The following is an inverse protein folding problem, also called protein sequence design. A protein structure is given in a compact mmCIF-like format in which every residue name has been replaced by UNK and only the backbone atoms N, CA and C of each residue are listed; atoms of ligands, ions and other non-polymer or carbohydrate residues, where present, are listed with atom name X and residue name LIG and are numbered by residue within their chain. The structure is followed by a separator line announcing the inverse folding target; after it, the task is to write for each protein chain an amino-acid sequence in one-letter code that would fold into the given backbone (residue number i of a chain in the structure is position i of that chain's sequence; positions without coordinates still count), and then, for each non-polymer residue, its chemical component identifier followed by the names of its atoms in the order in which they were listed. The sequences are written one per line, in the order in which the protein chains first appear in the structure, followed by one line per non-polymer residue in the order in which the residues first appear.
data_IF_856182489909
#
_entry.id   IF_856182489909
#
_cell.length_a   1.000
_cell.length_b   1.000
_cell.length_c   1.000
_cell.angle_alpha   90.00
_cell.angle_beta   90.00
_cell.angle_gamma   90.00
#
_symmetry.space_group_name_H-M   'P 1'
#
loop_
_entity.id
_entity.type
_entity.pdbx_description
1 polymer ?
#
# COMPACT_ATOMS: atom_id res chain seq x y z
N UNK A 1 -18.80 -33.60 24.05
CA UNK A 1 -19.65 -32.25 23.72
C UNK A 1 -18.44 -31.10 23.57
N UNK A 2 -17.64 -31.16 22.96
CA UNK A 2 -16.37 -30.14 22.63
C UNK A 2 -16.73 -29.80 21.48
N UNK A 3 -16.92 -28.38 20.91
CA UNK A 3 -17.30 -28.24 19.83
C UNK A 3 -18.34 -27.34 19.05
N UNK A 4 -18.83 -26.22 19.67
CA UNK A 4 -19.22 -25.46 18.70
C UNK A 4 -19.48 -23.78 19.18
N UNK A 5 -18.06 -23.17 19.55
CA UNK A 5 -18.19 -21.51 19.82
C UNK A 5 -16.44 -21.83 19.21
N UNK A 6 -16.94 -21.94 17.39
CA UNK A 6 -16.17 -21.29 16.59
C UNK A 6 -16.76 -20.40 15.52
N UNK A 7 -17.26 -19.58 16.18
CA UNK A 7 -18.13 -18.41 15.25
C UNK A 7 -18.80 -17.27 15.53
N UNK A 8 -17.92 -16.01 16.05
CA UNK A 8 -18.86 -14.84 16.59
C UNK A 8 -16.80 -14.55 16.02
N UNK A 9 -16.85 -14.03 14.59
CA UNK A 9 -15.46 -13.03 14.05
C UNK A 9 -16.36 -11.87 13.83
N UNK A 10 -15.82 -11.46 14.96
CA UNK A 10 -16.34 -9.99 14.91
C UNK A 10 -15.00 -9.22 13.52
N UNK A 11 -16.55 -9.68 12.53
CA UNK A 11 -15.62 -8.87 11.00
C UNK A 11 -15.80 -7.50 11.49
N UNK A 12 -14.76 -6.72 11.92
CA UNK A 12 -15.09 -5.46 11.80
C UNK A 12 -14.30 -4.76 10.46
N UNK A 13 -15.24 -5.23 9.56
CA UNK A 13 -15.44 -4.42 8.22
C UNK A 13 -14.86 -2.83 8.70
N UNK A 14 -13.71 -2.76 8.12
CA UNK A 14 -13.02 -1.41 7.72
C UNK A 14 -14.13 -1.17 6.61
N UNK A 15 -15.33 -0.37 6.39
CA UNK A 15 -16.06 0.09 5.33
C UNK A 15 -14.74 1.05 5.33
N UNK A 16 -13.90 1.11 4.25
CA UNK A 16 -12.93 2.29 3.49
C UNK A 16 -13.84 1.77 2.25
N UNK A 17 -14.67 3.19 1.97
CA UNK A 17 -15.57 2.96 0.68
C UNK A 17 -15.07 2.29 -0.66
N UNK A 18 -15.27 1.07 -1.28
CA UNK A 18 -15.30 0.81 -2.09
C UNK A 18 -16.60 0.89 -2.62
N UNK A 19 -17.11 2.00 -3.72
CA UNK A 19 -18.10 1.59 -4.84
C UNK A 19 -17.83 0.74 -5.43
N UNK A 20 -17.64 -0.49 -5.33
CA UNK A 20 -18.00 -1.41 -6.53
C UNK A 20 -18.85 -0.82 -8.10
N UNK A 21 -18.01 -0.80 -8.90
CA UNK A 21 -18.23 -0.78 -10.25
C UNK A 21 -18.81 -1.81 -10.71
N UNK A 22 -19.96 -2.35 -10.93
CA UNK A 22 -20.07 -3.79 -11.29
C UNK A 22 -19.62 -3.57 -12.93
N UNK A 23 -18.48 -3.98 -13.44
CA UNK A 23 -18.85 -4.60 -14.71
C UNK A 23 -19.17 -5.98 -15.21
N UNK A 24 -20.50 -5.69 -15.89
CA UNK A 24 -21.09 -7.06 -16.38
C UNK A 24 -20.57 -8.15 -17.37
N UNK A 25 -20.40 -9.43 -17.19
CA UNK A 25 -19.39 -10.06 -18.24
C UNK A 25 -19.96 -10.75 -18.71
N UNK A 26 -19.04 -10.70 -19.83
CA UNK A 26 -19.15 -11.87 -21.19
C UNK A 26 -18.35 -12.90 -20.84
N UNK A 27 -18.74 -14.60 -21.00
CA UNK A 27 -18.70 -15.50 -20.65
C UNK A 27 -17.87 -16.17 -22.45
N UNK A 28 -16.10 -16.59 -21.52
CA UNK A 28 -15.34 -16.60 -22.85
C UNK A 28 -14.72 -17.83 -22.12
N UNK A 29 -14.91 -19.45 -22.24
CA UNK A 29 -13.97 -20.54 -21.82
C UNK A 29 -12.67 -20.21 -22.74
N UNK A 30 -11.69 -20.72 -21.81
CA UNK A 30 -10.17 -20.45 -22.38
C UNK A 30 -9.68 -21.34 -20.87
N UNK A 31 -9.26 -22.50 -21.37
CA UNK A 31 -8.17 -23.10 -20.36
C UNK A 31 -7.14 -22.38 -20.34
N UNK A 32 -6.34 -22.10 -19.59
CA UNK A 32 -4.80 -21.95 -19.65
C UNK A 32 -4.22 -21.69 -18.41
N UNK A 33 -3.28 -23.25 -18.06
CA UNK A 33 -2.65 -22.87 -16.67
C UNK A 33 -1.26 -22.08 -17.10
N UNK A 34 -1.36 -20.72 -16.20
CA UNK A 34 0.02 -20.17 -15.96
C UNK A 34 -0.45 -19.77 -14.34
N UNK A 35 0.89 -20.30 -14.04
CA UNK A 35 1.30 -19.72 -12.49
C UNK A 35 2.14 -18.76 -13.05
N UNK A 36 1.09 -17.29 -13.03
CA UNK A 36 1.59 -16.66 -12.88
C UNK A 36 1.45 -15.45 -11.39
N UNK A 37 2.08 -15.76 -10.44
CA UNK A 37 2.30 -14.81 -9.47
C UNK A 37 1.89 -13.23 -9.66
N UNK A 38 0.25 -12.69 -9.97
CA UNK A 38 -0.09 -11.84 -10.24
C UNK A 38 0.37 -10.94 -8.84
N UNK A 39 1.54 -10.09 -8.76
CA UNK A 39 1.29 -9.12 -7.75
C UNK A 39 0.19 -8.20 -7.66
N UNK A 40 -1.00 -8.99 -6.38
CA UNK A 40 -1.98 -7.63 -6.32
C UNK A 40 -1.60 -7.02 -5.56
N UNK A 41 -1.62 -5.93 -6.07
CA UNK A 41 -1.11 -4.65 -5.30
C UNK A 41 -2.31 -4.30 -4.62
N UNK A 42 -2.18 -4.02 -3.19
CA UNK A 42 -2.75 -3.97 -2.15
C UNK A 42 -3.43 -2.79 -1.94
N UNK A 43 -4.86 -3.07 -1.99
CA UNK A 43 -5.94 -1.57 -2.60
C UNK A 43 -5.73 -0.64 -1.43
N UNK A 44 -5.06 -0.90 -0.23
CA UNK A 44 -4.21 0.12 0.81
C UNK A 44 -2.97 0.98 0.73
N UNK A 45 -2.20 0.43 -0.53
CA UNK A 45 -1.08 1.28 -1.40
C UNK A 45 -1.34 2.21 -1.83
N UNK A 46 -2.35 2.74 -2.35
CA UNK A 46 -3.15 4.40 -2.61
C UNK A 46 -3.51 5.05 -1.55
N UNK A 47 -2.99 4.57 -0.03
CA UNK A 47 -3.31 5.21 0.58
C UNK A 47 -1.73 6.01 1.19
N UNK A 48 -0.86 5.92 0.62
CA UNK A 48 0.84 5.85 1.08
C UNK A 48 0.69 7.69 0.37
N UNK A 49 0.05 7.91 -0.57
CA UNK A 49 0.35 9.20 -1.75
C UNK A 49 0.09 10.41 -0.48
N UNK A 50 0.81 10.98 -0.46
CA UNK A 50 0.52 12.44 0.36
C UNK A 50 0.91 13.56 -0.69
N UNK A 51 0.30 14.82 -0.58
CA UNK A 51 0.48 15.90 -1.48
C UNK A 51 1.75 16.64 -0.95
N UNK A 52 2.51 16.71 -1.94
CA UNK A 52 3.60 17.73 -1.72
C UNK A 52 3.39 19.23 -1.84
N UNK A 53 3.91 20.23 -1.67
CA UNK A 53 4.05 21.43 -1.84
C UNK A 53 4.70 21.68 -3.13
N UNK A 54 3.09 22.39 -3.70
CA UNK A 54 3.58 22.49 -5.49
C UNK A 54 4.49 23.76 -5.40
N UNK A 55 5.30 23.83 -6.27
CA UNK A 55 6.88 24.56 -6.67
C UNK A 55 7.23 24.05 -7.80
N UNK A 56 7.54 24.92 -8.68
CA UNK A 56 8.84 24.25 -10.03
C UNK A 56 9.38 23.46 -9.49
N UNK A 57 9.30 22.56 -10.21
CA UNK A 57 9.97 21.00 -10.16
C UNK A 57 9.91 19.77 -11.00
N UNK A 58 9.94 18.76 -10.13
CA UNK A 58 10.09 17.60 -11.16
C UNK A 58 8.73 16.60 -10.22
N UNK A 59 7.49 16.37 -10.69
CA UNK A 59 6.51 15.13 -10.00
C UNK A 59 5.93 14.44 -10.27
N UNK A 60 5.19 13.23 -9.81
CA UNK A 60 4.51 12.37 -10.49
C UNK A 60 2.70 12.97 -10.16
N UNK A 61 2.19 13.28 -11.31
CA UNK A 61 0.76 13.79 -10.66
C UNK A 61 -0.21 12.82 -10.74
N UNK A 62 -0.65 12.41 -9.27
CA UNK A 62 -1.41 11.25 -8.43
C UNK A 62 -2.99 12.09 -8.51
N UNK A 63 -4.16 11.32 -9.00
CA UNK A 63 -5.65 11.83 -8.63
C UNK A 63 -5.93 11.02 -7.82
N UNK A 64 -6.77 12.13 -6.70
CA UNK A 64 -6.87 11.25 -5.71
C UNK A 64 -8.21 10.29 -5.54
N UNK A 65 -9.33 10.59 -6.43
CA UNK A 65 -10.74 10.25 -6.61
C UNK A 65 -10.50 8.95 -7.53
N UNK A 66 -10.05 9.05 -8.38
CA UNK A 66 -9.68 7.86 -9.47
C UNK A 66 -8.42 6.99 -9.24
N UNK A 67 -7.62 7.36 -8.28
CA UNK A 67 -6.51 6.58 -7.56
C UNK A 67 -5.60 6.18 -8.76
N UNK A 68 -5.42 7.03 -9.26
CA UNK A 68 -4.27 6.94 -11.09
C UNK A 68 -3.32 7.97 -11.11
N UNK A 69 -2.12 7.41 -11.54
CA UNK A 69 -1.14 8.83 -11.78
C UNK A 69 -1.29 9.56 -13.64
N UNK A 70 -0.96 10.25 -13.84
CA UNK A 70 -0.94 10.39 -14.96
C UNK A 70 0.14 10.81 -16.03
N UNK A 71 0.03 9.37 -16.75
CA UNK A 71 0.76 9.21 -17.34
C UNK A 71 0.88 9.55 -19.43
N UNK A 72 -0.23 8.97 -19.37
CA UNK A 72 -0.70 9.27 -21.53
C UNK A 72 -2.07 10.01 -21.40
N UNK A 73 -2.68 9.53 -22.54
CA UNK A 73 -4.41 10.19 -22.69
C UNK A 73 -5.04 9.91 -22.05
N UNK A 74 -4.94 8.63 -21.57
CA UNK A 74 -6.14 7.57 -21.05
C UNK A 74 -5.34 7.31 -19.38
N UNK A 75 -6.20 8.00 -18.48
CA UNK A 75 -5.91 7.54 -17.26
C UNK A 75 -6.34 6.20 -16.35
N UNK A 76 -5.32 5.44 -16.76
CA UNK A 76 -5.19 4.47 -16.52
C UNK A 76 -4.56 3.73 -15.07
N UNK A 77 -3.20 4.45 -14.86
CA UNK A 77 -2.15 3.94 -14.55
C UNK A 77 -2.14 4.30 -12.87
N UNK A 78 -2.35 2.84 -12.37
CA UNK A 78 -2.22 2.85 -10.97
C UNK A 78 -0.62 2.46 -9.97
N UNK A 79 0.58 2.17 -10.95
CA UNK A 79 1.78 1.98 -10.88
C UNK A 79 2.41 3.35 -10.75
N UNK A 80 3.38 3.97 -9.50
CA UNK A 80 4.43 4.66 -10.14
C UNK A 80 5.27 4.72 -10.75
N UNK A 81 5.83 3.48 -10.86
CA UNK A 81 7.13 2.84 -11.57
C UNK A 81 6.57 2.75 -13.45
N UNK A 82 5.45 2.94 -13.76
CA UNK A 82 4.76 3.30 -14.96
C UNK A 82 4.46 5.05 -15.15
N UNK A 83 4.72 5.34 -14.04
CA UNK A 83 4.25 6.70 -14.34
C UNK A 83 5.14 7.92 -14.93
N UNK A 84 4.51 8.95 -15.61
CA UNK A 84 5.20 10.06 -16.26
C UNK A 84 5.61 10.91 -15.15
N UNK A 85 6.96 11.24 -14.89
CA UNK A 85 7.23 12.47 -14.63
C UNK A 85 7.09 13.30 -15.37
N UNK A 86 6.61 14.17 -14.58
CA UNK A 86 6.37 16.08 -14.78
C UNK A 86 6.82 17.00 -15.06
N UNK A 87 7.61 18.29 -15.04
CA UNK A 87 8.51 19.02 -14.95
C UNK A 87 6.66 19.93 -14.63
N UNK A 88 6.58 20.79 -13.79
CA UNK A 88 6.12 21.90 -13.71
C UNK A 88 6.49 23.01 -13.93
N UNK A 89 6.18 24.10 -14.34
CA UNK A 89 7.04 25.34 -14.76
C UNK A 89 5.66 26.83 -14.16
N UNK A 90 6.35 27.01 -13.31
CA UNK A 90 5.34 28.69 -12.78
C UNK A 90 5.61 29.43 -11.79
N UNK A 91 5.09 30.14 -11.49
CA UNK A 91 5.01 30.53 -10.24
C UNK A 91 3.46 31.16 -9.76
N UNK A 92 3.74 31.80 -8.66
CA UNK A 92 2.07 32.36 -8.26
C UNK A 92 0.99 31.60 -8.28
N UNK A 93 0.79 30.57 -7.77
CA UNK A 93 -0.02 29.53 -8.05
C UNK A 93 -0.73 29.20 -9.35
N UNK A 94 0.49 29.70 -11.15
CA UNK A 94 0.07 29.08 -11.63
C UNK A 94 0.26 28.57 -12.44
N UNK A 95 0.92 27.03 -12.81
CA UNK A 95 1.39 26.13 -13.56
C UNK A 95 1.20 25.21 -14.93
N UNK A 96 1.97 25.00 -15.67
CA UNK A 96 1.90 24.11 -16.62
C UNK A 96 2.78 22.84 -16.60
N UNK A 97 2.24 22.08 -17.26
CA UNK A 97 3.34 20.65 -16.44
C UNK A 97 3.59 20.04 -18.42
N UNK A 98 4.89 19.88 -18.48
CA UNK A 98 5.55 19.11 -19.52
C UNK A 98 5.55 17.93 -19.23
N UNK A 99 6.13 16.60 -19.51
CA UNK A 99 6.81 15.47 -19.58
C UNK A 99 8.47 15.81 -19.58
N UNK A 100 9.10 15.09 -18.79
CA UNK A 100 10.22 15.69 -18.23
C UNK A 100 11.28 15.19 -19.64
N UNK A 101 10.94 14.61 -20.71
CA UNK A 101 11.27 14.78 -22.11
C UNK A 101 11.29 16.04 -22.82
N UNK A 102 10.28 16.75 -22.57
CA UNK A 102 9.10 17.66 -23.46
C UNK A 102 8.47 17.47 -24.52
N UNK A 103 8.29 16.37 -24.23
CA UNK A 103 7.41 15.83 -25.76
C UNK A 103 6.16 15.47 -25.70
N UNK A 104 5.73 15.70 -24.04
CA UNK A 104 4.66 15.66 -24.02
C UNK A 104 3.75 16.97 -23.45
N UNK A 105 2.71 17.36 -23.15
CA UNK A 105 1.42 18.71 -22.40
C UNK A 105 0.14 18.07 -22.06
N UNK A 106 0.18 18.92 -20.88
CA UNK A 106 -1.30 18.79 -20.15
C UNK A 106 -2.20 19.98 -21.36
N UNK A 107 -2.78 19.39 -21.67
CA UNK A 107 -3.73 20.94 -22.74
C UNK A 107 -5.32 20.49 -21.66
N UNK A 108 -6.12 21.99 -21.64
CA UNK A 108 -7.01 21.79 -21.32
C UNK A 108 -7.87 23.40 -21.72
N UNK A 109 -9.13 22.95 -22.32
CA UNK A 109 -10.09 24.13 -22.51
C UNK A 109 -11.40 24.18 -22.13
N UNK A 110 -12.31 24.73 -22.23
CA UNK A 110 -13.90 24.47 -21.77
C UNK A 110 -14.85 23.10 -21.85
N UNK A 111 -14.32 22.28 -23.25
CA UNK A 111 -14.74 21.55 -23.48
C UNK A 111 -14.05 19.71 -23.52
N UNK A 112 -12.53 20.72 -23.46
CA UNK A 112 -11.63 19.11 -23.63
C UNK A 112 -10.96 19.04 -22.30
N UNK A 113 -10.47 18.08 -22.07
CA UNK A 113 -9.17 18.08 -21.58
C UNK A 113 -8.35 16.51 -22.03
N UNK A 114 -6.88 16.59 -22.05
CA UNK A 114 -6.10 15.40 -22.47
C UNK A 114 -4.49 16.23 -22.46
N UNK A 115 -3.56 14.28 -22.49
CA UNK A 115 -2.35 15.01 -22.91
C UNK A 115 -2.23 14.65 -24.46
N UNK A 116 -1.49 15.38 -24.49
CA UNK A 116 -0.83 15.36 -26.55
C UNK A 116 0.79 16.19 -26.48
N UNK A 117 0.64 15.09 -27.61
CA UNK A 117 2.19 15.63 -27.95
C UNK A 117 2.27 17.26 -28.10
N UNK A 118 3.63 17.88 -27.43
CA UNK A 118 3.80 19.25 -27.76
C UNK A 118 4.43 19.36 -29.09
N UNK A 119 3.68 20.67 -29.79
CA UNK A 119 4.15 20.80 -30.89
C UNK A 119 4.12 22.62 -31.27
N UNK A 120 4.36 23.05 -32.41
CA UNK A 120 4.44 24.35 -32.68
C UNK A 120 3.03 25.59 -32.14
N UNK A 121 2.04 24.68 -32.45
CA UNK A 121 0.96 24.96 -32.26
C UNK A 121 0.16 24.30 -30.86
N UNK A 122 0.76 23.93 -30.15
CA UNK A 122 0.40 23.36 -29.03
C UNK A 122 1.38 23.23 -28.13
N UNK A 123 0.69 24.12 -26.76
CA UNK A 123 1.45 23.99 -25.70
C UNK A 123 0.60 24.37 -24.72
N UNK A 124 1.43 23.72 -23.23
CA UNK A 124 0.81 23.38 -22.19
C UNK A 124 -0.05 24.68 -21.50
N UNK A 125 -1.08 23.84 -21.03
CA UNK A 125 -2.40 24.61 -20.50
C UNK A 125 -1.79 25.59 -19.12
N UNK A 126 -2.02 26.73 -19.10
CA UNK A 126 -1.44 27.52 -17.46
C UNK A 126 -2.76 27.54 -16.76
N UNK A 127 -2.90 26.70 -15.48
CA UNK A 127 -3.52 25.90 -14.18
C UNK A 127 -3.67 27.22 -13.09
N UNK A 128 -4.76 27.75 -12.96
CA UNK A 128 -4.27 27.80 -11.34
C UNK A 128 -4.53 26.79 -10.91
N UNK A 129 -3.46 26.87 -9.08
CA UNK A 129 -3.94 26.06 -8.55
C UNK A 129 -4.65 26.53 -7.33
N UNK A 130 -5.82 25.95 -6.97
CA UNK A 130 -6.58 26.21 -5.92
C UNK A 130 -6.66 24.89 -5.07
N UNK A 131 -6.65 25.05 -3.70
CA UNK A 131 -7.20 24.14 -2.97
C UNK A 131 -7.89 22.82 -3.09
N UNK A 132 -7.37 21.77 -2.63
CA UNK A 132 -8.55 20.53 -2.74
C UNK A 132 -9.32 20.07 -1.82
N UNK A 133 -10.30 19.58 -2.18
CA UNK A 133 -11.36 18.75 -1.28
C UNK A 133 -10.50 18.23 0.10
N UNK A 134 -9.74 16.76 -0.67
CA UNK A 134 -9.19 16.18 0.33
C UNK A 134 -8.28 16.49 1.15
N UNK A 135 -8.17 16.88 2.30
CA UNK A 135 -7.12 17.76 3.45
C UNK A 135 -6.62 16.83 4.22
N UNK A 136 -6.96 15.24 4.29
CA UNK A 136 -6.32 14.12 4.47
C UNK A 136 -5.07 13.52 3.37
N UNK A 137 -5.05 14.24 2.36
CA UNK A 137 -3.71 13.86 1.90
C UNK A 137 -2.64 15.44 1.38
N UNK A 138 -2.88 16.20 2.88
CA UNK A 138 -1.83 16.96 2.68
C UNK A 138 -1.96 17.92 1.67
N UNK A 139 -1.07 18.53 1.11
CA UNK A 139 -1.47 19.36 -0.05
C UNK A 139 -2.13 18.71 -1.81
N UNK A 140 -3.38 18.89 -1.56
CA UNK A 140 -3.63 18.16 -2.70
C UNK A 140 -4.84 19.44 -3.00
N UNK A 141 -4.57 19.80 -4.91
CA UNK A 141 -4.62 20.95 -5.33
C UNK A 141 -5.74 20.47 -6.77
N UNK A 142 -6.34 21.48 -6.99
CA UNK A 142 -7.44 21.52 -8.17
C UNK A 142 -6.43 22.34 -8.83
N UNK A 143 -6.43 21.56 -10.06
CA UNK A 143 -5.80 22.49 -11.22
C UNK A 143 -6.90 23.51 -12.36
N UNK A 144 -6.89 24.43 -11.90
CA UNK A 144 -8.16 25.22 -12.52
C UNK A 144 -7.75 26.08 -13.87
N UNK A 145 -8.42 26.01 -14.45
CA UNK A 145 -8.46 26.87 -15.96
C UNK A 145 -9.48 27.61 -16.11
N UNK A 146 -9.42 29.36 -15.98
CA UNK A 146 -10.21 29.35 -15.93
C UNK A 146 -10.07 30.80 -16.89
N UNK A 147 -11.03 31.44 -17.71
CA UNK A 147 -11.22 32.07 -19.07
C UNK A 147 -12.26 33.33 -18.47
N UNK A 148 -12.06 34.77 -18.80
CA UNK A 148 -12.65 35.78 -18.86
C UNK A 148 -14.31 35.27 -19.52
N UNK A 149 -15.05 35.61 -18.96
CA UNK A 149 -16.51 35.52 -18.91
C UNK A 149 -17.05 34.09 -18.88
N UNK A 150 -16.21 33.22 -18.60
CA UNK A 150 -16.60 31.33 -18.61
C UNK A 150 -16.27 31.41 -17.14
N UNK A 151 -17.22 29.72 -16.53
CA UNK A 151 -17.38 29.34 -15.37
C UNK A 151 -15.93 28.57 -15.26
N UNK A 152 -15.24 28.74 -14.43
CA UNK A 152 -13.60 27.71 -13.73
C UNK A 152 -13.73 26.66 -14.22
N UNK A 153 -13.14 25.35 -14.70
CA UNK A 153 -12.98 24.26 -15.31
C UNK A 153 -11.56 23.60 -14.30
N UNK A 154 -12.39 22.54 -13.97
CA UNK A 154 -11.26 21.95 -13.13
C UNK A 154 -10.40 20.54 -13.99
N UNK A 155 -9.06 20.31 -14.16
CA UNK A 155 -8.72 18.75 -14.70
C UNK A 155 -9.45 17.97 -14.15
N UNK A 156 -9.75 17.15 -14.44
CA UNK A 156 -10.64 16.03 -13.93
C UNK A 156 -10.37 14.79 -14.77
N UNK A 157 -10.82 13.29 -13.83
CA UNK A 157 -10.85 11.76 -14.30
C UNK A 157 -12.39 11.78 -14.63
N UNK A 158 -12.68 11.21 -15.40
CA UNK A 158 -14.19 10.65 -15.81
C UNK A 158 -14.04 9.91 -16.86
N UNK A 159 -13.99 7.98 -15.66
CA UNK A 159 -13.81 7.03 -16.05
C UNK A 159 -12.52 6.98 -16.67
N UNK A 160 -12.54 6.47 -17.99
CA UNK A 160 -11.40 6.56 -18.58
C UNK A 160 -10.98 7.93 -19.69
N UNK A 161 -11.45 8.96 -18.85
CA UNK A 161 -10.92 10.10 -20.10
C UNK A 161 -10.53 11.33 -19.11
N UNK A 162 -9.79 12.54 -19.48
CA UNK A 162 -9.61 13.66 -19.08
C UNK A 162 -11.09 14.46 -19.33
N UNK A 163 -11.09 15.30 -18.41
CA UNK A 163 -12.59 16.42 -18.75
C UNK A 163 -12.35 17.35 -18.04
N UNK A 164 -12.94 18.58 -18.50
CA UNK A 164 -13.28 19.74 -17.56
C UNK A 164 -14.64 19.58 -17.31
N UNK A 165 -14.20 20.12 -15.80
CA UNK A 165 -15.42 19.90 -15.02
C UNK A 165 -15.61 21.03 -13.97
N UNK A 166 -16.74 20.99 -13.82
CA UNK A 166 -17.28 22.39 -13.18
C UNK A 166 -17.73 22.33 -11.77
N UNK A 167 -17.38 21.22 -11.22
CA UNK A 167 -18.08 20.69 -9.94
C UNK A 167 -16.27 20.39 -9.41
N UNK A 168 -16.36 21.06 -8.23
CA UNK A 168 -15.05 20.37 -7.57
C UNK A 168 -15.68 19.37 -6.63
N UNK A 169 -14.48 18.24 -6.65
CA UNK A 169 -14.64 16.79 -5.77
C UNK A 169 -12.96 16.27 -5.99
N UNK A 170 -13.23 14.86 -5.46
CA UNK A 170 -12.03 14.35 -5.28
C UNK A 170 -11.55 13.60 -6.50
N UNK A 171 -12.39 13.22 -7.54
CA UNK A 171 -12.26 13.01 -8.99
C UNK A 171 -11.11 14.79 -9.73
N UNK A 172 -11.21 15.76 -9.34
CA UNK A 172 -10.40 16.92 -9.42
C UNK A 172 -9.18 17.41 -8.54
N UNK A 173 -9.16 16.06 -7.60
CA UNK A 173 -7.53 16.66 -6.84
C UNK A 173 -6.44 16.35 -7.17
N UNK A 174 -5.59 16.47 -7.25
CA UNK A 174 -4.41 16.24 -7.44
C UNK A 174 -3.27 16.64 -6.77
N UNK A 175 -2.29 15.64 -6.54
CA UNK A 175 -1.28 15.26 -5.55
C UNK A 175 -0.21 15.35 -6.32
N UNK A 176 0.95 15.83 -5.96
CA UNK A 176 1.92 16.47 -6.64
C UNK A 176 3.04 15.85 -5.67
N UNK A 177 3.54 14.23 -6.52
CA UNK A 177 4.25 13.30 -5.66
C UNK A 177 5.49 13.04 -5.96
N UNK A 178 6.44 13.63 -4.51
CA UNK A 178 7.77 13.94 -5.15
C UNK A 178 8.48 11.96 -5.94
N UNK A 179 9.83 12.09 -6.09
CA UNK A 179 10.54 11.05 -6.04
C UNK A 179 11.40 10.23 -5.12
N UNK A 180 11.29 11.02 -3.62
CA UNK A 180 11.39 10.58 -2.49
C UNK A 180 10.40 9.56 -1.97
N UNK A 181 8.83 9.99 -2.59
CA UNK A 181 7.88 9.11 -1.79
C UNK A 181 7.57 8.21 -3.11
N UNK A 182 8.29 8.01 -4.41
CA UNK A 182 8.46 6.46 -5.03
C UNK A 182 9.69 6.08 -4.57
N UNK A 183 10.72 6.59 -4.08
CA UNK A 183 11.61 5.88 -3.50
C UNK A 183 11.86 5.00 -2.28
N UNK A 184 10.58 5.42 -1.37
CA UNK A 184 9.91 4.89 -0.12
C UNK A 184 9.12 3.64 -0.77
N UNK A 185 8.62 4.28 -1.64
CA UNK A 185 7.26 3.08 -1.72
C UNK A 185 7.36 1.63 -1.74
N UNK A 186 8.45 0.95 -2.36
CA UNK A 186 8.68 -0.63 -2.24
C UNK A 186 9.08 -1.15 -0.56
N UNK A 187 9.51 -0.01 -0.13
CA UNK A 187 9.69 -0.81 1.28
C UNK A 187 8.02 -0.43 2.05
N UNK A 188 7.68 0.59 2.27
CA UNK A 188 6.30 0.96 2.33
C UNK A 188 5.38 -0.49 2.33
N UNK A 189 5.24 -1.22 0.81
CA UNK A 189 4.28 -1.65 0.31
C UNK A 189 4.58 -3.45 1.19
N UNK A 190 6.10 -3.36 1.48
CA UNK A 190 6.61 -4.65 1.72
C UNK A 190 6.00 -4.82 2.76
N UNK A 191 6.26 -4.16 4.11
CA UNK A 191 5.98 -3.74 5.26
C UNK A 191 4.16 -4.16 5.44
N UNK A 192 3.71 -3.26 4.84
CA UNK A 192 2.22 -3.47 4.79
C UNK A 192 1.53 -4.43 4.71
N UNK A 193 2.42 -5.19 3.07
CA UNK A 193 1.90 -6.56 2.81
C UNK A 193 2.32 -7.69 4.11
N UNK A 194 3.42 -7.42 5.08
CA UNK A 194 4.06 -8.42 5.89
C UNK A 194 2.88 -8.07 6.91
N UNK A 195 2.83 -6.80 7.10
CA UNK A 195 1.35 -6.65 8.56
C UNK A 195 0.20 -7.19 8.68
N UNK A 196 -0.49 -7.34 6.98
CA UNK A 196 -1.49 -7.30 6.38
C UNK A 196 -1.62 -8.66 6.81
N UNK A 197 -0.75 -9.99 6.50
CA UNK A 197 -0.61 -11.29 6.66
C UNK A 197 -0.82 -11.73 7.52
N UNK A 198 -0.73 -10.73 8.89
CA UNK A 198 -0.61 -11.48 10.57
C UNK A 198 -2.04 -11.18 10.53
N UNK A 199 -3.30 -10.54 10.02
CA UNK A 199 -4.55 -10.45 10.10
C UNK A 199 -5.44 -11.04 9.40
N UNK A 200 -5.13 -12.09 8.27
CA UNK A 200 -5.77 -12.58 7.32
C UNK A 200 -6.07 -14.05 8.30
N UNK A 201 -7.46 -14.54 7.75
CA UNK A 201 -7.61 -15.66 8.91
C UNK A 201 -6.76 -16.95 8.57
N UNK A 202 -5.98 -17.46 7.82
CA UNK A 202 -5.12 -18.20 7.77
C UNK A 202 -3.40 -17.89 8.20
N UNK A 203 -3.67 -16.33 8.85
CA UNK A 203 -2.54 -16.65 9.77
C UNK A 203 -2.10 -17.34 10.85
N UNK A 204 -0.61 -17.52 11.21
CA UNK A 204 -0.22 -18.49 12.37
C UNK A 204 -0.91 -17.58 13.87
N UNK A 205 -1.50 -16.30 13.73
CA UNK A 205 -1.81 -15.41 15.21
C UNK A 205 -2.77 -16.10 15.33
N UNK A 206 -3.67 -17.09 15.06
CA UNK A 206 -5.51 -17.54 15.22
C UNK A 206 -4.95 -19.00 15.54
N UNK A 207 -3.75 -19.56 15.36
CA UNK A 207 -3.46 -20.77 15.78
C UNK A 207 -3.39 -20.85 17.25
N UNK A 208 -3.17 -19.84 17.77
CA UNK A 208 -3.28 -19.83 19.30
C UNK A 208 -4.64 -20.14 20.07
N UNK A 209 -4.51 -20.69 21.50
CA UNK A 209 -5.70 -20.53 22.17
C UNK A 209 -5.67 -19.52 22.97
N UNK A 210 -4.54 -18.51 23.04
CA UNK A 210 -4.55 -17.02 23.36
C UNK A 210 -5.36 -16.29 22.96
N UNK A 211 -6.51 -16.16 23.15
CA UNK A 211 -7.64 -15.32 22.09
C UNK A 211 -7.57 -13.70 22.05
N UNK A 212 -7.19 -13.79 23.78
CA UNK A 212 -7.14 -12.33 24.17
C UNK A 212 -5.37 -11.60 23.70
N UNK A 213 -4.72 -12.04 23.93
CA UNK A 213 -3.23 -11.67 23.05
C UNK A 213 -3.38 -11.46 21.68
N UNK A 214 -3.88 -12.43 20.66
CA UNK A 214 -4.06 -12.41 19.59
C UNK A 214 -4.83 -11.53 19.06
N UNK A 215 -6.06 -11.17 19.72
CA UNK A 215 -7.04 -9.75 19.12
C UNK A 215 -5.96 -8.69 19.68
N UNK A 216 -5.21 -8.23 20.64
CA UNK A 216 -5.20 -7.17 21.09
C UNK A 216 -3.30 -7.01 20.09
N UNK A 217 -2.56 -8.15 19.53
CA UNK A 217 -1.79 -8.04 18.15
C UNK A 217 -2.30 -7.46 16.84
N UNK A 218 -3.19 -8.82 16.44
CA UNK A 218 -4.43 -7.90 15.35
C UNK A 218 -4.75 -6.39 15.64
N UNK A 219 -5.33 -6.03 17.03
CA UNK A 219 -5.61 -4.51 17.16
C UNK A 219 -4.32 -3.64 17.20
N UNK A 220 -3.03 -3.78 17.23
CA UNK A 220 -2.19 -3.04 17.38
C UNK A 220 -1.81 -2.93 15.97
N UNK A 221 -1.92 -4.02 14.90
CA UNK A 221 -1.72 -4.09 13.49
C UNK A 221 -2.72 -3.17 12.88
N UNK A 222 -3.88 -3.02 13.05
CA UNK A 222 -4.40 -2.51 12.30
C UNK A 222 -4.44 -1.04 12.65
N UNK A 223 -4.27 -0.70 14.02
CA UNK A 223 -3.87 0.42 14.57
C UNK A 223 -3.00 1.60 13.80
N UNK A 224 -1.89 0.84 13.85
CA UNK A 224 -0.74 1.16 12.96
C UNK A 224 -0.93 0.94 11.43
N UNK A 225 -1.31 0.27 10.76
CA UNK A 225 -1.82 0.27 9.59
C UNK A 225 -2.36 1.69 8.94
N UNK A 226 -3.66 1.99 9.81
CA UNK A 226 -4.48 2.76 10.04
C UNK A 226 -3.83 4.97 9.83
N UNK A 227 -2.54 4.30 10.27
CA UNK A 227 -1.76 5.51 10.06
C UNK A 227 -0.37 6.17 9.37
N UNK A 228 -0.56 4.91 8.60
CA UNK A 228 0.45 4.18 8.03
C UNK A 228 0.84 4.85 6.52
N UNK A 229 1.09 6.10 5.94
CA UNK A 229 1.23 7.25 4.92
C UNK A 229 2.52 7.75 4.96
N UNK A 230 3.06 8.59 3.72
CA UNK A 230 4.28 8.89 3.34
C UNK A 230 4.31 9.74 4.82
N UNK A 231 3.66 10.80 4.96
CA UNK A 231 3.95 11.90 6.18
C UNK A 231 4.16 11.11 7.30
N UNK A 232 3.91 9.96 7.86
CA UNK A 232 4.31 8.97 8.99
C UNK A 232 5.22 8.32 8.85
N UNK A 233 5.37 8.26 7.62
CA UNK A 233 6.68 6.66 7.59
C UNK A 233 7.73 6.82 7.95
N UNK A 234 8.21 7.84 7.81
CA UNK A 234 9.85 8.60 8.13
C UNK A 234 10.21 9.54 9.25
N UNK A 235 8.80 9.36 9.95
CA UNK A 235 9.05 10.19 11.53
C UNK A 235 9.73 9.23 12.32
N UNK A 236 10.38 9.74 13.53
CA UNK A 236 10.64 9.07 14.27
C UNK A 236 9.54 8.34 15.48
N UNK A 237 9.25 7.38 15.52
CA UNK A 237 8.36 6.65 16.71
C UNK A 237 7.08 6.84 15.55
N UNK A 238 7.47 6.64 14.24
CA UNK A 238 5.65 7.22 13.26
C UNK A 238 5.75 5.65 12.90
N UNK A 239 5.20 5.94 11.38
CA UNK A 239 4.27 5.10 11.45
C UNK A 239 5.00 3.64 10.63
N UNK A 240 6.18 3.78 9.84
CA UNK A 240 7.64 2.38 10.03
C UNK A 240 7.56 1.87 11.51
N UNK A 241 8.45 2.43 12.32
CA UNK A 241 8.28 2.47 13.31
C UNK A 241 7.23 1.43 14.38
N UNK A 242 5.44 2.40 14.55
CA UNK A 242 4.71 1.65 14.88
C UNK A 242 4.75 0.27 14.46
N UNK A 243 4.70 0.04 12.75
CA UNK A 243 4.34 -0.98 12.15
C UNK A 243 5.52 -2.22 12.49
N UNK A 244 6.59 -2.38 12.48
CA UNK A 244 7.92 -2.54 12.73
C UNK A 244 7.54 -3.28 13.86
N UNK A 245 7.03 -2.60 14.84
CA UNK A 245 6.78 -3.32 16.39
C UNK A 245 5.74 -4.10 16.79
N UNK A 246 4.78 -3.57 15.52
CA UNK A 246 3.53 -4.31 15.60
C UNK A 246 4.19 -5.77 15.20
N UNK A 247 4.40 -6.10 13.95
CA UNK A 247 4.94 -7.39 13.71
C UNK A 247 6.16 -8.06 14.38
N UNK A 248 7.06 -7.24 14.95
CA UNK A 248 7.89 -8.24 15.71
C UNK A 248 7.18 -8.40 16.78
N UNK A 249 6.09 -7.98 17.32
CA UNK A 249 4.68 -8.56 18.83
C UNK A 249 4.37 -9.61 17.75
N UNK A 250 3.86 -9.70 16.59
CA UNK A 250 3.30 -10.63 16.07
C UNK A 250 4.25 -12.43 16.18
N UNK A 251 5.77 -11.97 15.38
CA UNK A 251 6.36 -13.03 15.71
C UNK A 251 6.83 -13.60 16.65
N UNK A 252 7.43 -12.41 17.82
CA UNK A 252 7.39 -13.23 18.72
C UNK A 252 6.30 -13.88 19.41
N UNK A 253 5.20 -13.70 19.55
CA UNK A 253 3.61 -14.43 20.01
C UNK A 253 3.88 -15.81 19.14
N UNK A 254 4.34 -15.60 17.82
CA UNK A 254 3.85 -17.73 17.30
C UNK A 254 4.87 -18.01 17.97
N UNK A 255 6.38 -17.17 17.85
CA UNK A 255 7.54 -18.22 18.07
C UNK A 255 7.60 -18.62 19.62
N UNK A 256 6.88 -17.78 20.38
CA UNK A 256 6.13 -18.96 22.02
C UNK A 256 5.34 -19.78 21.70
N UNK A 257 4.20 -18.95 21.05
CA UNK A 257 3.30 -20.28 21.34
C UNK A 257 3.35 -21.50 20.60
N UNK A 258 3.98 -21.52 19.31
CA UNK A 258 4.03 -22.59 18.13
C UNK A 258 4.86 -23.88 19.00
N UNK A 259 5.94 -23.36 20.11
CA UNK A 259 7.01 -23.81 20.84
C UNK A 259 8.24 -24.29 20.20
N UNK A 260 8.16 -23.52 18.61
CA UNK A 260 9.55 -24.47 17.65
C UNK A 260 10.22 -22.58 18.11
N UNK A 261 11.14 -22.83 19.02
CA UNK A 261 12.43 -22.07 19.22
C UNK A 261 13.54 -22.29 18.09
N UNK A 262 13.74 -21.41 17.24
CA UNK A 262 15.12 -21.94 16.26
C UNK A 262 15.90 -21.85 17.37
N UNK A 263 17.06 -22.74 17.61
CA UNK A 263 18.48 -22.75 18.75
C UNK A 263 19.61 -21.58 17.91
N UNK A 264 18.96 -21.16 18.31
CA UNK A 264 19.79 -19.31 17.99
C UNK A 264 20.89 -19.49 19.45
N UNK A 265 22.11 -19.71 18.83
CA UNK A 265 23.68 -19.81 19.75
C UNK A 265 23.39 -18.46 20.20
N UNK A 266 23.33 -18.34 21.45
CA UNK A 266 23.39 -17.35 22.81
C UNK A 266 23.25 -17.82 24.36
N UNK A 267 22.86 -19.13 24.18
CA UNK A 267 23.65 -19.33 25.75
C UNK A 267 24.30 -20.59 25.69
N UNK A 268 25.13 -20.85 26.17
CA UNK A 268 26.32 -21.74 26.89
C UNK A 268 25.92 -23.06 27.02
N UNK A 269 24.19 -23.68 27.16
CA UNK A 269 23.29 -24.86 27.37
C UNK A 269 23.66 -25.79 26.03
N UNK A 270 24.26 -26.78 26.29
CA UNK A 270 25.27 -27.97 25.13
C UNK A 270 23.78 -28.46 25.17
N UNK A 271 23.13 -29.65 23.74
CA UNK A 271 22.51 -29.86 24.01
C UNK A 271 22.52 -31.41 24.90
N UNK A 272 22.06 -32.07 25.40
CA UNK A 272 22.00 -32.98 26.59
C UNK A 272 21.99 -34.47 26.09
N UNK A 273 20.82 -34.64 25.04
CA UNK A 273 19.75 -35.71 24.85
C UNK A 273 19.13 -35.28 23.80
N UNK A 274 18.91 -36.07 22.73
CA UNK A 274 17.93 -35.66 21.32
C UNK A 274 16.86 -36.70 21.44
N UNK A 275 15.64 -36.66 21.40
CA UNK A 275 14.80 -37.35 21.00
C UNK A 275 13.73 -37.15 20.02
N UNK A 276 13.29 -38.37 19.59
CA UNK A 276 12.38 -38.18 18.24
C UNK A 276 10.71 -38.02 18.97
N UNK A 277 9.93 -37.66 18.29
CA UNK A 277 7.84 -37.86 18.50
C UNK A 277 7.60 -38.54 19.33
N UNK A 278 8.39 -40.07 18.96
CA UNK A 278 8.11 -41.16 19.72
C UNK A 278 8.83 -41.38 20.97
N UNK A 279 9.10 -40.65 21.43
CA UNK A 279 10.45 -40.79 22.98
C UNK A 279 11.47 -41.51 22.93
N UNK A 280 11.44 -41.93 21.10
CA UNK A 280 12.63 -42.97 21.18
C UNK A 280 14.09 -41.85 21.26
N UNK A 281 15.36 -42.17 21.68
CA UNK A 281 16.59 -41.43 22.33
C UNK A 281 17.16 -41.34 20.79
N UNK A 282 17.75 -40.54 20.15
CA UNK A 282 18.28 -40.20 18.76
C UNK A 282 19.87 -39.54 18.95
N UNK A 283 21.12 -40.30 18.47
CA UNK A 283 22.34 -39.66 18.39
C UNK A 283 22.43 -38.03 17.75
N UNK A 284 21.69 -37.66 17.42
CA UNK A 284 21.48 -36.81 16.37
C UNK A 284 20.13 -36.19 15.90
N UNK A 285 20.31 -34.82 15.41
CA UNK A 285 18.50 -34.22 14.61
C UNK A 285 18.46 -35.40 13.63
N UNK A 286 17.33 -35.31 13.56
CA UNK A 286 16.89 -36.12 12.21
C UNK A 286 15.88 -35.17 11.54
N UNK A 287 15.00 -34.99 9.97
CA UNK A 287 14.39 -34.55 9.66
C UNK A 287 13.04 -34.92 9.95
N UNK A 288 12.35 -34.10 10.54
CA UNK A 288 11.09 -33.54 10.71
C UNK A 288 11.16 -33.23 12.17
N UNK A 289 10.43 -33.41 13.38
CA UNK A 289 10.07 -32.74 14.58
C UNK A 289 11.00 -33.78 15.35
N UNK A 290 12.32 -32.83 16.42
CA UNK A 290 13.04 -33.44 17.07
C UNK A 290 12.67 -33.20 18.60
N UNK A 291 12.60 -33.68 19.78
CA UNK A 291 12.89 -33.02 21.37
C UNK A 291 13.99 -32.99 21.80
N UNK A 292 14.55 -31.80 22.00
CA UNK A 292 15.78 -31.11 22.27
C UNK A 292 16.16 -31.21 23.78
N UNK A 293 16.63 -32.36 24.97
CA UNK A 293 16.81 -31.54 25.88
C UNK A 293 18.33 -30.92 26.26
N UNK A 294 18.34 -29.88 26.67
CA UNK A 294 19.31 -28.95 26.70
C UNK A 294 20.25 -29.45 28.62
N UNK A 295 21.57 -28.88 28.53
CA UNK A 295 22.15 -29.28 29.86
C UNK A 295 21.61 -28.51 31.20
N UNK A 296 20.84 -27.41 30.76
CA UNK A 296 20.40 -26.70 31.47
C UNK A 296 18.83 -27.24 32.46
N UNK A 297 18.81 -28.37 31.63
CA UNK A 297 17.15 -28.78 32.05
C UNK A 297 16.27 -28.94 31.31
N UNK A 298 16.39 -27.69 30.23
CA UNK A 298 15.27 -26.76 29.30
C UNK A 298 15.02 -28.03 28.15
N UNK A 299 13.74 -28.28 27.57
CA UNK A 299 13.49 -28.92 26.85
C UNK A 299 13.06 -27.94 25.30
N UNK A 300 13.63 -28.06 24.24
CA UNK A 300 13.04 -27.79 23.03
C UNK A 300 12.53 -28.79 22.14
N UNK A 301 12.09 -27.94 21.32
CA UNK A 301 11.12 -29.04 20.07
C UNK A 301 11.79 -27.91 19.10
N UNK A 302 12.83 -28.86 18.18
CA UNK A 302 13.54 -28.88 17.20
C UNK A 302 13.08 -28.96 15.75
N UNK A 303 12.70 -28.14 14.62
CA UNK A 303 12.30 -28.81 13.31
C UNK A 303 13.21 -29.12 12.08
N UNK A 304 13.67 -29.94 11.99
CA UNK A 304 14.89 -29.65 10.83
C UNK A 304 14.14 -30.48 9.42
N UNK A 305 14.53 -29.52 8.81
CA UNK A 305 14.03 -29.36 7.31
C UNK A 305 14.58 -30.51 6.05
#
# INVERSE_FOLDING_TARGET
MKNLVKGLMLSVAIALGATTAQAQGTTGTGTGTGTGTEDVKPAAATEFWMGEKAAEGMFYLYNVGAKIFVTGNTPSETDINNATLWTASGSDNSFSFTDEKGNLVITMNNLSAKITKKGYLTSATKFGLETGTTKEKGNAYKLAYSQLLLPTRYFNVDKDKYTPATTPGDFNDWLFISDAQKKAYPEYVKLFNQAKSYTEADSKLFESDDIEKTDAIVKQINDALKSYNYNTYAKENGGKAKLEAAINAAEDFIKNTTGINEIGSTTDAKVSEIYGVNGARKSQLTKGLNIVKMSDGTVKKVLVK
#
